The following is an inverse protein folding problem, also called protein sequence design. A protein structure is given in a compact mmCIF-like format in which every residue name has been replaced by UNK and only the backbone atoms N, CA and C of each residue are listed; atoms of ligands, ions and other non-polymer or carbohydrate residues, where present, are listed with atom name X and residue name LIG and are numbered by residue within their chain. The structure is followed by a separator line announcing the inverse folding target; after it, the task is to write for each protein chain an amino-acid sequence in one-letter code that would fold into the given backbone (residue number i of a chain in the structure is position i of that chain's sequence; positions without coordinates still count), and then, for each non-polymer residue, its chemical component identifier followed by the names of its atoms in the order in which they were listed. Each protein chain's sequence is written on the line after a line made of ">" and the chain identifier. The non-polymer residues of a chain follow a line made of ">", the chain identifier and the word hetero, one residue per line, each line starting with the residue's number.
data_IF_507303623519
#
_entry.id   IF_507303623519
#
_cell.length_a   1.000
_cell.length_b   1.000
_cell.length_c   1.000
_cell.angle_alpha   90.00
_cell.angle_beta   90.00
_cell.angle_gamma   90.00
#
_symmetry.space_group_name_H-M   'P 1'
#
loop_
_entity.id
_entity.type
_entity.pdbx_description
1 polymer ?
#
# COMPACT_ATOMS: atom_id res chain seq x y z
N UNK A 1 1.61 -27.21 -9.90
CA UNK A 1 1.34 -26.19 -8.51
C UNK A 1 2.68 -25.83 -8.02
N UNK A 2 3.24 -25.10 -8.37
CA UNK A 2 4.45 -24.97 -7.41
C UNK A 2 4.56 -24.78 -5.81
N UNK A 3 5.16 -25.51 -5.01
CA UNK A 3 4.63 -25.45 -3.60
C UNK A 3 5.04 -23.93 -2.96
N UNK A 4 4.42 -23.24 -1.92
CA UNK A 4 4.76 -22.15 -1.42
C UNK A 4 5.49 -22.38 -0.42
N UNK A 5 6.89 -21.86 -0.67
CA UNK A 5 8.69 -22.64 0.06
C UNK A 5 8.02 -21.88 1.29
N UNK A 6 7.54 -20.53 1.74
CA UNK A 6 7.79 -19.52 2.19
C UNK A 6 6.81 -19.87 4.34
N UNK A 7 7.63 -19.05 4.47
CA UNK A 7 7.64 -19.40 6.14
C UNK A 7 6.94 -18.32 6.94
N UNK A 8 6.48 -17.02 6.34
CA UNK A 8 5.30 -16.09 6.78
C UNK A 8 4.62 -15.62 5.97
N UNK A 9 3.36 -15.88 6.57
CA UNK A 9 2.04 -14.98 6.30
C UNK A 9 1.23 -13.80 6.80
N UNK A 10 1.24 -12.92 6.39
CA UNK A 10 0.20 -11.95 7.03
C UNK A 10 -1.41 -11.84 6.38
N UNK A 11 -2.02 -10.99 7.15
CA UNK A 11 -3.50 -10.82 6.91
C UNK A 11 -3.79 -9.53 6.83
N UNK A 12 -4.53 -8.51 6.53
CA UNK A 12 -5.03 -7.72 6.80
C UNK A 12 -5.60 -6.34 5.75
N UNK A 13 -5.58 -5.07 5.95
CA UNK A 13 -6.19 -4.16 4.85
C UNK A 13 -4.86 -4.18 3.44
N UNK A 14 -5.57 -4.25 2.97
CA UNK A 14 -4.21 -4.17 1.69
C UNK A 14 -4.79 -2.47 1.48
N UNK A 15 -4.11 -1.70 0.79
CA UNK A 15 -4.30 -0.50 0.89
C UNK A 15 -3.55 0.31 -0.52
N UNK A 16 -3.82 0.70 -1.24
CA UNK A 16 -3.27 1.98 -2.56
C UNK A 16 -2.60 3.13 -1.79
N UNK A 17 -1.22 2.86 -1.21
CA UNK A 17 -0.71 4.63 -0.83
C UNK A 17 -0.60 5.34 -2.06
N UNK A 18 -1.28 6.31 -2.11
CA UNK A 18 -1.16 7.55 -2.86
C UNK A 18 -0.12 8.68 -2.32
N UNK A 19 1.24 9.13 -2.76
CA UNK A 19 1.95 9.55 -1.79
C UNK A 19 2.20 10.87 -2.92
N UNK A 20 2.41 12.19 -1.61
CA UNK A 20 2.40 12.98 -2.74
C UNK A 20 2.96 14.09 -2.11
N UNK A 21 3.85 15.07 -3.00
CA UNK A 21 4.46 15.97 -2.30
C UNK A 21 3.31 17.48 -2.02
N UNK A 22 2.72 17.87 -0.95
CA UNK A 22 2.03 18.75 -0.71
C UNK A 22 2.13 19.88 0.17
N UNK A 23 1.48 20.81 -0.34
CA UNK A 23 1.55 22.35 1.25
C UNK A 23 0.85 22.05 2.53
N UNK A 24 0.73 23.24 2.91
CA UNK A 24 -0.10 23.24 4.33
C UNK A 24 -1.23 24.01 3.52
N UNK A 25 -1.50 24.42 2.59
CA UNK A 25 -2.68 24.51 1.84
C UNK A 25 -4.03 23.38 2.00
N UNK A 26 -3.51 22.30 1.28
CA UNK A 26 -4.11 20.79 1.02
C UNK A 26 -4.33 20.15 2.46
N UNK A 27 -3.81 20.14 3.63
CA UNK A 27 -3.62 20.02 4.90
C UNK A 27 -5.08 20.77 5.68
N UNK A 28 -5.05 21.78 5.58
CA UNK A 28 -5.66 23.20 6.24
C UNK A 28 -7.04 22.50 5.21
N UNK A 29 -7.26 22.35 3.61
CA UNK A 29 -8.22 22.75 2.68
C UNK A 29 -9.24 21.47 3.80
N UNK A 30 -8.87 20.11 3.94
CA UNK A 30 -9.31 19.01 4.45
C UNK A 30 -9.16 18.86 5.81
N UNK A 31 -8.99 19.52 6.77
CA UNK A 31 -8.75 19.74 7.95
C UNK A 31 -8.20 18.14 8.87
N UNK A 32 -6.90 18.36 8.10
CA UNK A 32 -5.60 17.40 8.28
C UNK A 32 -4.37 17.44 8.99
N UNK A 33 -4.29 17.01 10.20
CA UNK A 33 -3.23 17.31 10.81
C UNK A 33 -2.05 16.77 10.40
N UNK A 34 -0.81 17.29 10.87
CA UNK A 34 0.54 17.23 10.64
C UNK A 34 0.60 15.38 11.28
N UNK A 35 1.45 14.40 10.93
CA UNK A 35 1.52 13.10 11.39
C UNK A 35 0.10 12.23 11.67
N UNK A 36 -0.62 12.65 11.31
CA UNK A 36 -1.90 12.56 11.84
C UNK A 36 -2.33 10.70 11.03
N UNK A 37 -3.00 9.74 10.98
CA UNK A 37 -3.69 9.03 10.51
C UNK A 37 -5.49 8.71 10.85
N UNK A 38 -6.23 9.47 9.92
CA UNK A 38 -7.69 9.33 10.01
C UNK A 38 -8.44 8.32 9.14
N UNK A 39 -9.31 7.99 9.13
CA UNK A 39 -10.62 7.18 8.32
C UNK A 39 -11.06 8.31 7.78
N UNK A 40 -11.33 8.03 6.34
CA UNK A 40 -11.94 9.60 5.00
C UNK A 40 -13.44 9.41 5.92
N UNK A 41 -13.20 10.55 5.62
CA UNK A 41 -15.15 11.26 5.99
C UNK A 41 -15.30 11.76 4.61
N UNK A 42 -17.01 12.19 4.25
CA UNK A 42 -17.20 12.59 2.94
C UNK A 42 -16.43 14.13 3.19
N UNK A 43 -16.48 14.85 3.53
CA UNK A 43 -15.18 15.69 3.28
C UNK A 43 -14.19 15.49 2.38
N UNK A 44 -13.08 14.32 3.00
CA UNK A 44 -12.20 13.89 2.84
C UNK A 44 -12.06 13.34 1.26
N UNK A 45 -13.35 12.77 0.64
CA UNK A 45 -13.35 11.99 -0.67
C UNK A 45 -12.74 12.66 -1.92
N UNK A 46 -12.55 13.80 -2.04
CA UNK A 46 -12.54 15.03 -3.01
C UNK A 46 -10.54 14.91 -3.39
N UNK A 47 -9.93 14.47 -2.00
CA UNK A 47 -8.27 14.56 -1.67
C UNK A 47 -7.79 13.44 -3.07
N UNK A 48 -8.44 12.40 -3.20
CA UNK A 48 -7.85 11.05 -3.78
C UNK A 48 -7.29 11.71 -5.45
N UNK A 49 -8.66 12.38 -5.97
CA UNK A 49 -8.51 13.18 -6.94
C UNK A 49 -7.72 14.21 -7.35
N UNK A 50 -7.40 15.14 -6.60
CA UNK A 50 -6.92 16.32 -6.44
C UNK A 50 -5.78 16.24 -6.40
N UNK A 51 -4.98 14.80 -5.65
CA UNK A 51 -3.86 14.25 -6.10
C UNK A 51 -3.41 13.81 -7.33
N UNK A 52 -4.04 13.13 -7.49
CA UNK A 52 -3.82 12.21 -8.72
C UNK A 52 -3.58 13.77 -10.02
N UNK A 53 -4.82 14.59 -10.23
CA UNK A 53 -4.47 15.75 -11.15
C UNK A 53 -3.39 16.59 -11.06
N UNK A 54 -3.09 16.38 -9.80
CA UNK A 54 -2.20 18.21 -9.64
C UNK A 54 -1.09 17.92 -9.34
N UNK A 55 -0.40 16.39 -8.28
CA UNK A 55 0.26 16.45 -7.44
C UNK A 55 1.54 15.24 -8.16
N UNK A 56 1.18 14.39 -9.70
CA UNK A 56 2.01 13.53 -9.64
C UNK A 56 2.24 12.40 -8.82
N UNK A 57 1.44 12.02 -7.88
CA UNK A 57 1.74 10.75 -6.43
C UNK A 57 2.32 9.73 -7.28
N UNK A 58 3.04 9.21 -5.98
CA UNK A 58 3.47 7.69 -6.06
C UNK A 58 2.73 7.05 -5.71
N UNK A 59 2.45 5.70 -6.13
CA UNK A 59 2.10 4.30 -5.84
C UNK A 59 2.49 3.44 -5.05
N UNK A 60 2.12 2.80 -4.06
CA UNK A 60 3.04 2.13 -3.05
C UNK A 60 1.87 1.19 -2.84
N UNK A 61 2.42 -0.27 -2.61
CA UNK A 61 1.37 -1.36 -2.02
C UNK A 61 1.36 -0.84 -0.19
N UNK A 62 0.50 -0.58 0.38
CA UNK A 62 0.58 -0.11 1.43
C UNK A 62 -0.17 -0.53 2.91
N UNK A 63 -0.57 -0.38 3.79
CA UNK A 63 -1.48 -0.62 4.92
C UNK A 63 -0.64 -1.66 5.88
N UNK A 64 -0.88 -1.48 6.91
CA UNK A 64 0.39 -1.92 8.14
C UNK A 64 1.03 -3.11 8.39
N UNK A 65 0.15 -4.13 7.94
CA UNK A 65 0.50 -5.66 7.66
C UNK A 65 1.24 -5.75 6.75
N UNK A 66 0.64 -5.85 5.60
CA UNK A 66 1.55 -5.73 4.37
C UNK A 66 2.71 -4.79 3.98
N UNK A 67 2.52 -3.58 4.70
CA UNK A 67 4.25 -2.77 4.71
C UNK A 67 5.20 -3.90 5.92
N UNK A 68 4.64 -4.17 6.83
CA UNK A 68 5.95 -5.67 7.55
C UNK A 68 5.86 -6.58 6.99
N UNK A 69 4.97 -7.71 5.95
CA UNK A 69 5.68 -8.20 4.89
C UNK A 69 6.44 -8.26 4.33
N UNK A 70 6.55 -6.65 3.65
CA UNK A 70 7.01 -6.31 2.36
C UNK A 70 8.43 -5.91 2.79
N UNK A 71 8.53 -5.41 4.43
CA UNK A 71 10.16 -5.41 4.81
C UNK A 71 10.68 -6.71 5.13
N UNK A 72 9.64 -7.53 5.79
CA UNK A 72 10.45 -9.36 6.33
C UNK A 72 11.17 -9.24 4.92
N UNK A 73 9.96 -9.83 3.71
CA UNK A 73 10.35 -10.18 1.70
C UNK A 73 11.64 -9.20 1.97
N UNK A 74 11.88 -8.14 2.01
CA UNK A 74 13.18 -7.57 1.78
C UNK A 74 14.15 -7.64 2.81
N UNK A 75 14.40 -8.07 3.47
CA UNK A 75 15.15 -8.53 4.83
C UNK A 75 15.82 -10.21 4.05
N UNK A 76 14.75 -11.32 3.86
CA UNK A 76 14.73 -12.13 3.55
C UNK A 76 15.81 -12.24 2.25
N UNK A 77 15.28 -11.62 1.52
CA UNK A 77 15.56 -11.39 0.09
C UNK A 77 17.16 -11.70 -0.04
N UNK A 78 17.67 -10.33 0.81
CA UNK A 78 19.20 -9.85 1.27
C UNK A 78 19.52 -10.98 1.82
N UNK A 79 19.30 -11.81 2.58
CA UNK A 79 19.44 -13.18 3.20
C UNK A 79 19.92 -13.84 2.07
N UNK A 80 19.54 -14.27 0.87
CA UNK A 80 19.11 -15.10 -0.16
C UNK A 80 18.17 -15.80 0.24
N UNK A 81 16.93 -15.96 0.77
CA UNK A 81 15.64 -16.70 0.59
C UNK A 81 14.66 -15.34 0.21
N UNK A 82 14.60 -15.40 -1.60
CA UNK A 82 13.20 -14.62 -1.56
C UNK A 82 11.81 -16.41 -1.75
N UNK A 83 10.86 -14.96 -2.06
CA UNK A 83 9.57 -15.31 -1.93
C UNK A 83 9.14 -16.54 -0.74
N UNK A 84 9.32 -16.00 0.54
CA UNK A 84 9.18 -16.25 1.59
C UNK A 84 7.73 -15.63 2.41
N UNK A 85 7.21 -14.91 1.83
CA UNK A 85 5.94 -14.08 2.10
C UNK A 85 4.95 -14.20 1.91
N UNK A 86 3.72 -14.22 2.08
CA UNK A 86 2.44 -14.37 1.96
C UNK A 86 1.76 -13.32 2.63
N UNK A 87 0.83 -12.32 1.17
CA UNK A 87 -0.21 -12.02 2.28
C UNK A 87 -1.56 -12.14 1.84
N UNK A 88 -2.21 -11.68 2.62
CA UNK A 88 -4.09 -12.37 1.85
C UNK A 88 -5.06 -10.38 2.48
N UNK A 89 -5.65 -10.10 2.25
CA UNK A 89 -6.33 -9.39 2.10
C UNK A 89 -8.03 -9.08 1.24
N UNK A 90 -8.76 -8.13 1.17
CA UNK A 90 -9.59 -7.79 0.56
C UNK A 90 -9.49 -6.25 -0.47
N UNK A 91 -9.40 -7.01 -1.57
CA UNK A 91 -9.17 -5.20 -2.88
C UNK A 91 -10.64 -5.04 -3.75
N UNK A 92 -11.22 -3.87 -3.97
CA UNK A 92 -11.91 -3.75 -5.12
C UNK A 92 -11.63 -4.27 -6.67
N UNK A 93 -12.43 -5.13 -7.42
CA UNK A 93 -11.73 -4.98 -8.70
C UNK A 93 -11.97 -4.11 -9.62
N UNK A 94 -11.09 -2.93 -9.31
CA UNK A 94 -10.81 -1.68 -10.08
C UNK A 94 -9.40 -1.87 -10.67
N UNK A 95 -9.15 -0.72 -10.89
CA UNK A 95 -7.53 -0.31 -11.68
C UNK A 95 -6.63 -0.37 -10.51
N UNK A 96 -7.22 0.36 -8.69
CA UNK A 96 -6.26 0.40 -7.89
C UNK A 96 -5.72 -0.31 -7.09
N UNK A 97 -6.94 -1.80 -7.24
CA UNK A 97 -6.76 -3.40 -6.92
C UNK A 97 -5.65 -3.74 -7.48
N UNK A 98 -5.84 -3.75 -8.64
CA UNK A 98 -4.91 -4.12 -10.10
C UNK A 98 -3.62 -3.58 -9.43
N UNK A 99 -3.15 -2.23 -9.67
CA UNK A 99 -2.06 -1.40 -9.35
C UNK A 99 -1.68 -1.81 -8.03
N UNK A 100 -2.56 -2.36 -6.91
CA UNK A 100 -1.85 -2.57 -5.60
C UNK A 100 -1.30 -3.91 -5.63
N UNK A 101 -2.00 -4.63 -6.47
CA UNK A 101 -1.33 -6.41 -6.62
C UNK A 101 -0.14 -6.19 -7.16
N UNK A 102 0.13 -5.22 -8.09
CA UNK A 102 1.39 -5.21 -9.09
C UNK A 102 2.82 -4.73 -7.97
N UNK A 103 2.31 -3.37 -7.49
CA UNK A 103 3.22 -3.34 -6.49
C UNK A 103 3.31 -4.16 -5.55
N UNK A 104 2.85 -4.72 -4.67
CA UNK A 104 2.95 -5.98 -3.71
C UNK A 104 4.02 -7.02 -4.17
N UNK A 105 3.50 -7.72 -5.47
CA UNK A 105 4.24 -8.93 -6.17
C UNK A 105 5.87 -8.13 -6.64
N UNK A 106 5.53 -6.69 -6.77
CA UNK A 106 6.69 -5.95 -7.76
C UNK A 106 7.93 -6.74 -6.45
N UNK A 107 7.70 -5.99 -5.01
CA UNK A 107 8.48 -6.20 -4.04
C UNK A 107 8.41 -8.04 -3.26
N UNK A 108 8.22 -8.91 -4.17
CA UNK A 108 8.88 -9.97 -3.81
C UNK A 108 7.23 -11.09 -3.34
N UNK A 109 6.33 -10.24 -2.76
CA UNK A 109 4.97 -10.78 -1.83
C UNK A 109 4.72 -11.30 -2.66
N UNK A 110 3.93 -12.53 -2.15
CA UNK A 110 2.81 -13.57 -2.95
C UNK A 110 1.82 -13.11 -2.41
N UNK A 111 0.79 -11.98 -3.10
CA UNK A 111 -0.70 -11.56 -3.01
C UNK A 111 -1.75 -12.50 -3.12
N UNK A 112 -2.91 -12.44 -2.55
CA UNK A 112 -3.82 -13.53 -2.62
C UNK A 112 -5.22 -12.66 -1.88
#
# INVERSE_FOLDING_TARGET
>A
MTKFTGSLVGMGNPLLDISADVGQDILDKYDVKLDNAILAEDKHVPIYKELVDNYSPQYIAGGATQNSIRVAQWIMTANGKPGQTAYFGCVGNDSFGNQLEECAAADGVKVH
#
